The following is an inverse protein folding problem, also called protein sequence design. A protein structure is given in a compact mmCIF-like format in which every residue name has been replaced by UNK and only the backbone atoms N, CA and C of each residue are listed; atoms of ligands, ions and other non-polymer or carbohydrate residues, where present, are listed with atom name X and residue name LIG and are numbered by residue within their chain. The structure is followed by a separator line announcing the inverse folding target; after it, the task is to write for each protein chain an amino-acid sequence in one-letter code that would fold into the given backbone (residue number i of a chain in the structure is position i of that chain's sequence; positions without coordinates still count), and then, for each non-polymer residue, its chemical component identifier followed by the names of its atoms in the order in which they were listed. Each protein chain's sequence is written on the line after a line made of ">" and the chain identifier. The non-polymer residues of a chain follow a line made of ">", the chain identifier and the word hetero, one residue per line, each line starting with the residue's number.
data_IF_723905733722
#
_entry.id   IF_723905733722
#
_cell.length_a   1.000
_cell.length_b   1.000
_cell.length_c   1.000
_cell.angle_alpha   90.00
_cell.angle_beta   90.00
_cell.angle_gamma   90.00
#
_symmetry.space_group_name_H-M   'P 1'
#
loop_
_entity.id
_entity.type
_entity.pdbx_description
1 polymer ?
#
# COMPACT_ATOMS: atom_id res chain seq x y z
N UNK A 1 -4.94 16.38 -19.20
CA UNK A 1 -3.68 15.60 -19.23
C UNK A 1 -4.32 14.11 -18.14
N UNK A 2 -4.83 13.32 -19.00
CA UNK A 2 -5.64 11.52 -18.47
C UNK A 2 -4.26 11.31 -16.94
N UNK A 3 -4.66 11.09 -15.89
CA UNK A 3 -4.42 10.58 -15.05
C UNK A 3 -3.41 8.90 -14.92
N UNK A 4 -4.46 8.41 -15.34
CA UNK A 4 -3.88 7.00 -16.64
C UNK A 4 -2.66 7.22 -17.31
N UNK A 5 -2.68 7.94 -18.03
CA UNK A 5 -1.76 7.83 -19.17
C UNK A 5 -0.49 8.28 -18.77
N UNK A 6 -0.34 9.30 -17.11
CA UNK A 6 0.83 10.00 -16.59
C UNK A 6 1.49 8.20 -15.77
N UNK A 7 0.47 8.02 -15.20
CA UNK A 7 0.69 6.28 -14.34
C UNK A 7 1.09 5.55 -15.27
N UNK A 8 0.65 5.18 -16.40
CA UNK A 8 1.06 4.10 -17.62
C UNK A 8 2.31 4.56 -18.16
N UNK A 9 3.02 6.20 -18.21
CA UNK A 9 3.85 6.15 -18.82
C UNK A 9 4.97 6.26 -17.81
N UNK A 10 4.99 5.88 -16.42
CA UNK A 10 5.82 5.46 -15.67
C UNK A 10 5.54 4.17 -15.20
N UNK A 11 5.49 3.29 -15.69
CA UNK A 11 5.16 1.59 -16.06
C UNK A 11 4.22 1.32 -14.56
N UNK A 12 2.98 2.18 -13.78
CA UNK A 12 2.28 1.79 -13.02
C UNK A 12 1.94 0.37 -13.10
N UNK A 13 1.23 -0.35 -13.99
CA UNK A 13 0.78 -1.26 -14.64
C UNK A 13 1.80 -2.70 -14.00
N UNK A 14 3.12 -2.51 -14.42
CA UNK A 14 4.59 -3.33 -14.22
C UNK A 14 4.56 -3.55 -13.04
N UNK A 15 4.44 -2.10 -11.78
CA UNK A 15 4.31 -2.45 -10.59
C UNK A 15 3.39 -3.08 -10.20
N UNK A 16 2.14 -3.36 -10.54
CA UNK A 16 0.94 -3.74 -9.84
C UNK A 16 0.84 -5.26 -10.25
N UNK A 17 1.10 -6.03 -11.62
CA UNK A 17 1.12 -7.01 -11.81
C UNK A 17 2.10 -8.27 -11.99
N UNK A 18 3.75 -7.69 -11.44
CA UNK A 18 4.62 -8.14 -11.67
C UNK A 18 4.39 -9.42 -10.22
N UNK A 19 5.76 -10.51 -10.11
CA UNK A 19 5.67 -11.21 -9.18
C UNK A 19 6.05 -10.60 -8.21
N UNK A 20 6.70 -8.86 -8.14
CA UNK A 20 7.36 -8.84 -6.82
C UNK A 20 6.40 -8.15 -6.00
N UNK A 21 6.92 -7.02 -4.57
CA UNK A 21 6.48 -6.23 -3.90
C UNK A 21 6.80 -5.55 -4.23
N UNK A 22 5.25 -4.21 -4.24
CA UNK A 22 5.53 -3.04 -4.58
C UNK A 22 4.98 -2.11 -3.35
N UNK A 23 5.82 -1.10 -3.10
CA UNK A 23 5.95 -0.11 -2.14
C UNK A 23 5.27 1.43 -2.55
N UNK A 24 4.33 1.62 -2.24
CA UNK A 24 3.55 3.10 -2.68
C UNK A 24 3.81 4.18 -1.48
N UNK A 25 4.57 5.02 -1.90
CA UNK A 25 4.18 6.37 -0.76
C UNK A 25 2.92 7.03 -1.11
N UNK A 26 2.48 7.81 -0.50
CA UNK A 26 1.10 8.75 -1.10
C UNK A 26 0.05 7.87 -1.34
N UNK A 27 0.28 6.77 -1.17
CA UNK A 27 -1.17 5.84 -2.11
C UNK A 27 -2.56 6.76 -2.01
N UNK A 28 -2.79 7.26 -0.66
CA UNK A 28 -3.92 8.05 -0.92
C UNK A 28 -3.61 8.97 -2.14
N UNK A 29 -3.13 9.60 -2.78
CA UNK A 29 -3.34 9.93 -4.12
C UNK A 29 -3.51 9.46 -5.33
N UNK A 30 -3.36 8.49 -5.10
CA UNK A 30 -3.70 7.33 -6.33
C UNK A 30 -5.33 7.12 -6.45
N UNK A 31 -5.51 7.31 -5.41
CA UNK A 31 -7.54 6.80 -5.22
C UNK A 31 -8.11 5.38 -5.60
N UNK A 32 -9.03 5.70 -5.98
CA UNK A 32 -9.34 4.04 -6.81
C UNK A 32 -8.68 3.44 -8.05
N UNK A 33 -7.37 4.04 -8.38
CA UNK A 33 -6.47 3.40 -8.81
C UNK A 33 -5.66 2.27 -8.20
N UNK A 34 -5.76 2.13 -7.22
CA UNK A 34 -4.95 1.19 -5.86
C UNK A 34 -6.33 0.01 -6.26
N UNK A 35 -4.84 -0.93 -6.29
CA UNK A 35 -5.18 -2.66 -6.22
C UNK A 35 -6.10 -2.55 -5.10
N UNK A 36 -7.33 -2.90 -5.52
CA UNK A 36 -8.20 -3.77 -4.24
C UNK A 36 -7.75 -4.54 -3.66
N UNK A 37 -7.06 -5.14 -3.60
CA UNK A 37 -6.00 -6.19 -3.05
C UNK A 37 -4.30 -5.95 -2.15
N UNK A 38 -4.79 -5.04 -1.19
CA UNK A 38 -3.21 -4.25 -0.81
C UNK A 38 -3.09 -3.79 0.81
N UNK A 39 -1.73 -3.99 1.27
CA UNK A 39 -1.32 -3.84 2.11
C UNK A 39 -1.53 -2.17 2.56
N UNK A 40 -2.27 -1.27 3.57
CA UNK A 40 -2.13 -0.03 3.77
C UNK A 40 -1.56 0.20 4.63
N UNK A 41 -0.38 1.09 4.97
CA UNK A 41 0.37 1.07 6.33
C UNK A 41 0.20 2.86 6.53
N UNK A 42 0.02 2.86 7.69
CA UNK A 42 -0.44 4.71 8.13
C UNK A 42 0.61 4.94 9.13
N UNK A 43 1.00 6.10 8.56
CA UNK A 43 2.17 6.48 9.82
C UNK A 43 1.54 7.73 10.52
N UNK A 44 1.24 8.21 11.76
CA UNK A 44 0.85 9.31 12.69
C UNK A 44 1.94 9.28 13.67
N UNK A 45 2.08 10.39 13.84
CA UNK A 45 2.32 11.58 14.90
C UNK A 45 1.86 10.71 16.53
N UNK A 46 3.16 10.68 17.06
CA UNK A 46 2.81 9.73 18.54
C UNK A 46 4.45 10.10 19.03
N UNK A 47 4.18 10.75 20.45
CA UNK A 47 4.50 11.30 21.57
C UNK A 47 6.44 11.47 21.16
N UNK A 48 7.15 12.17 21.61
CA UNK A 48 8.55 12.11 21.48
C UNK A 48 9.14 11.54 20.68
N UNK A 49 8.78 12.08 18.91
CA UNK A 49 9.19 11.34 17.89
C UNK A 49 8.79 10.23 17.65
N UNK A 50 8.04 9.07 18.47
CA UNK A 50 7.40 8.39 17.98
C UNK A 50 6.33 7.91 16.69
N UNK A 51 6.16 6.85 16.23
CA UNK A 51 5.11 6.95 15.09
C UNK A 51 3.80 5.93 15.88
N UNK A 52 2.94 5.93 15.65
CA UNK A 52 2.14 5.10 15.20
C UNK A 52 1.69 4.52 14.12
N UNK A 53 1.84 3.23 13.59
CA UNK A 53 2.06 2.42 12.66
C UNK A 53 0.51 1.91 12.98
N UNK A 54 -0.47 1.99 12.01
CA UNK A 54 -1.55 1.42 12.02
C UNK A 54 -1.49 0.67 10.44
N UNK A 55 -1.94 -0.86 10.49
CA UNK A 55 -1.65 -1.41 9.23
C UNK A 55 -3.50 -1.77 8.93
N UNK A 56 -3.45 -1.91 7.82
CA UNK A 56 -4.67 -1.75 7.39
C UNK A 56 -4.74 -3.00 5.64
N UNK A 57 -5.31 -4.40 6.02
CA UNK A 57 -5.78 -5.16 5.03
C UNK A 57 -6.85 -4.76 4.22
N UNK A 58 -6.75 -4.75 3.24
CA UNK A 58 -7.66 -4.61 1.64
C UNK A 58 -8.11 -6.08 1.21
N UNK A 59 -8.54 -6.89 0.82
CA UNK A 59 -8.94 -7.37 -0.10
C UNK A 59 -8.96 -9.05 0.90
N UNK A 60 -9.06 -9.98 0.17
CA UNK A 60 -8.94 -11.59 0.88
C UNK A 60 -7.48 -11.98 0.62
N UNK A 61 -7.05 -11.56 -0.01
CA UNK A 61 -5.42 -12.10 0.20
C UNK A 61 -4.43 -11.63 0.95
N UNK A 62 -4.34 -10.08 1.45
CA UNK A 62 -4.08 -9.39 2.30
C UNK A 62 -4.92 -9.86 3.68
N UNK A 63 -5.68 -9.40 3.77
CA UNK A 63 -6.67 -10.14 5.21
C UNK A 63 -6.51 -11.79 5.62
N UNK A 64 -5.92 -12.44 4.69
CA UNK A 64 -5.59 -13.95 5.10
C UNK A 64 -3.83 -13.55 5.73
N UNK A 65 -3.41 -13.12 4.72
CA UNK A 65 -1.50 -12.52 4.65
C UNK A 65 -1.49 -12.05 6.14
N UNK A 66 -2.25 -11.42 6.57
CA UNK A 66 -1.82 -10.40 7.78
C UNK A 66 -1.82 -11.83 9.02
N UNK A 67 -2.92 -12.94 8.96
CA UNK A 67 -2.47 -13.30 10.49
C UNK A 67 -2.07 -14.44 11.21
N UNK A 68 -0.68 -14.02 9.76
CA UNK A 68 0.11 -15.20 9.97
C UNK A 68 1.86 -14.22 9.84
N UNK A 69 1.22 -13.08 10.49
CA UNK A 69 2.77 -12.25 10.72
C UNK A 69 2.76 -12.09 12.08
N UNK A 70 3.98 -11.92 12.63
CA UNK A 70 4.26 -12.35 14.05
C UNK A 70 5.06 -10.53 14.20
N UNK A 71 4.72 -9.80 15.30
CA UNK A 71 5.67 -8.83 14.84
C UNK A 71 6.26 -8.79 16.50
N UNK A 72 7.71 -8.77 16.00
CA UNK A 72 9.08 -8.93 16.64
C UNK A 72 8.80 -7.56 17.64
N UNK A 73 8.84 -8.32 18.72
CA UNK A 73 9.68 -6.35 19.86
C UNK A 73 10.61 -6.77 20.33
#
# INVERSE_FOLDING_TARGET
>A
MDKLFQLEDIGFNQFQYGDGVTVIEWGDKIGELLSFDHLQVIFSYYENKKRKIKIVPHGESWVKKIKNIEFNN
#
